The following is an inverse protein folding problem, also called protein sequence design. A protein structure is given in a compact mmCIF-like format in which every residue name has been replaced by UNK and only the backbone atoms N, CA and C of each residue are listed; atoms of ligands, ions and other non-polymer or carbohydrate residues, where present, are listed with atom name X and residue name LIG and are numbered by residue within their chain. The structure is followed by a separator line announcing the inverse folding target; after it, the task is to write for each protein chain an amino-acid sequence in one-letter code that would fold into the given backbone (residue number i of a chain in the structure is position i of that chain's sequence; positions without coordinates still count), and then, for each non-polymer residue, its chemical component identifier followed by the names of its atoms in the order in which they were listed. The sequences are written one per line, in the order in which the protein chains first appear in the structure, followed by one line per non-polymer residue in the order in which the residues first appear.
data_IF_511832966211
#
_entry.id   IF_511832966211
#
_cell.length_a   1.000
_cell.length_b   1.000
_cell.length_c   1.000
_cell.angle_alpha   90.00
_cell.angle_beta   90.00
_cell.angle_gamma   90.00
#
_symmetry.space_group_name_H-M   'P 1'
#
loop_
_entity.id
_entity.type
_entity.pdbx_description
1 polymer ?
#
# COMPACT_ATOMS: atom_id res chain seq x y z
N UNK A 1 1.63 35.68 -32.97
CA UNK A 1 1.68 35.14 -31.26
C UNK A 1 0.11 34.65 -30.93
N UNK A 2 -0.09 33.51 -30.24
CA UNK A 2 -1.18 32.60 -30.41
C UNK A 2 -1.45 33.18 -28.80
N UNK A 3 -3.04 33.72 -28.68
CA UNK A 3 -2.87 34.10 -27.18
C UNK A 3 -3.91 32.27 -26.61
N UNK A 4 -2.73 31.70 -25.75
CA UNK A 4 -3.45 30.62 -24.85
C UNK A 4 -4.41 31.40 -24.04
N UNK A 5 -5.74 30.62 -23.81
CA UNK A 5 -6.99 31.64 -22.83
C UNK A 5 -6.62 29.78 -21.27
N UNK A 6 -6.17 30.27 -20.29
CA UNK A 6 -6.78 29.15 -19.27
C UNK A 6 -7.65 29.95 -18.41
N UNK A 7 -8.74 28.88 -18.26
CA UNK A 7 -9.63 29.33 -17.48
C UNK A 7 -9.79 28.35 -15.94
N UNK A 8 -9.06 28.81 -15.08
CA UNK A 8 -9.08 28.08 -13.54
C UNK A 8 -10.64 28.08 -12.80
N UNK A 9 -10.52 26.83 -12.48
CA UNK A 9 -11.53 26.70 -11.61
C UNK A 9 -10.95 26.31 -9.84
N UNK A 10 -11.58 27.04 -9.36
CA UNK A 10 -11.36 26.86 -7.41
C UNK A 10 -12.62 26.98 -7.19
N UNK A 11 -13.55 25.29 -6.48
CA UNK A 11 -14.44 25.48 -5.90
C UNK A 11 -13.79 26.00 -3.96
N UNK A 12 -15.12 26.48 -3.05
CA UNK A 12 -14.36 26.37 -1.91
C UNK A 12 -13.47 27.34 -1.21
N UNK A 13 -12.74 28.15 -1.55
CA UNK A 13 -11.78 29.15 -1.27
C UNK A 13 -12.51 30.32 -0.01
N UNK A 14 -12.23 30.39 0.58
CA UNK A 14 -12.55 32.05 1.24
C UNK A 14 -11.49 32.89 0.52
N UNK A 15 -11.93 34.54 0.58
CA UNK A 15 -11.57 35.45 -0.40
C UNK A 15 -10.04 35.33 -0.23
N UNK A 16 -9.49 34.89 1.35
CA UNK A 16 -8.43 35.36 1.83
C UNK A 16 -7.47 34.28 1.12
N UNK A 17 -7.53 32.75 0.72
CA UNK A 17 -7.30 31.24 0.36
C UNK A 17 -7.08 31.98 -0.58
N UNK A 18 -7.74 32.67 -1.43
CA UNK A 18 -8.58 32.98 -2.92
C UNK A 18 -6.90 33.66 -3.49
N UNK A 19 -6.66 34.95 -2.48
CA UNK A 19 -6.05 36.48 -2.77
C UNK A 19 -4.46 35.37 -2.62
N UNK A 20 -3.96 34.89 -1.91
CA UNK A 20 -2.66 33.74 -1.46
C UNK A 20 -2.29 33.19 -2.33
N UNK A 21 -3.58 32.51 -3.23
CA UNK A 21 -3.17 31.77 -4.64
C UNK A 21 -2.93 32.58 -5.46
N UNK A 22 -3.51 33.52 -5.82
CA UNK A 22 -3.62 34.56 -6.82
C UNK A 22 -1.67 35.55 -6.50
N UNK A 23 -1.43 35.52 -5.74
CA UNK A 23 -0.34 36.20 -5.05
C UNK A 23 1.08 35.61 -5.47
N UNK A 24 0.46 33.89 -4.96
CA UNK A 24 1.83 33.04 -5.76
C UNK A 24 1.99 33.02 -7.23
N UNK A 25 0.87 33.15 -7.57
CA UNK A 25 0.57 32.70 -8.62
C UNK A 25 1.33 34.20 -9.60
N UNK A 26 1.07 35.31 -9.78
CA UNK A 26 1.47 36.57 -9.43
C UNK A 26 3.36 36.79 -9.45
N UNK A 27 3.69 36.41 -8.32
CA UNK A 27 4.89 36.20 -7.55
C UNK A 27 6.10 35.38 -8.38
N UNK A 28 5.45 34.32 -8.80
CA UNK A 28 6.66 33.25 -8.74
C UNK A 28 6.63 32.82 -10.87
N UNK A 29 5.63 33.48 -11.45
CA UNK A 29 5.33 33.62 -12.51
C UNK A 29 5.25 34.76 -13.42
N UNK A 30 5.31 35.91 -13.36
CA UNK A 30 5.23 37.30 -13.74
C UNK A 30 4.00 37.89 -14.08
N UNK A 31 2.72 36.83 -14.06
CA UNK A 31 1.55 36.83 -14.72
C UNK A 31 0.65 37.72 -14.26
N UNK A 32 0.86 38.97 -14.79
CA UNK A 32 0.68 40.56 -14.44
C UNK A 32 -0.32 40.64 -13.92
N UNK A 33 -1.63 40.00 -14.81
CA UNK A 33 -3.29 39.88 -14.69
C UNK A 33 -3.77 38.41 -14.72
N UNK A 34 -4.17 37.84 -13.74
CA UNK A 34 -5.79 37.37 -13.65
C UNK A 34 -6.72 38.17 -14.16
N UNK A 35 -7.85 38.26 -15.15
CA UNK A 35 -8.90 38.94 -14.71
C UNK A 35 -9.97 37.81 -14.49
N UNK A 36 -10.90 38.58 -13.67
CA UNK A 36 -11.96 37.63 -12.98
C UNK A 36 -12.90 37.75 -14.11
N UNK A 37 -13.44 36.89 -14.62
CA UNK A 37 -14.02 36.76 -15.72
C UNK A 37 -15.87 36.29 -15.27
N UNK A 38 -15.35 35.56 -14.34
CA UNK A 38 -16.91 35.60 -13.35
C UNK A 38 -16.66 34.72 -11.82
N UNK A 39 -17.82 35.44 -11.10
CA UNK A 39 -18.44 34.84 -9.92
C UNK A 39 -19.59 33.90 -9.87
N UNK A 40 -19.88 32.80 -9.48
CA UNK A 40 -21.02 31.95 -9.53
C UNK A 40 -21.29 31.54 -7.83
N UNK A 41 -22.15 32.05 -7.70
CA UNK A 41 -22.57 32.11 -6.09
C UNK A 41 -21.70 32.69 -4.99
N UNK A 42 -21.35 32.14 -3.61
CA UNK A 42 -20.80 32.77 -2.38
C UNK A 42 -19.05 32.56 -2.72
N UNK A 43 -18.64 31.33 -3.11
CA UNK A 43 -17.38 30.68 -3.65
C UNK A 43 -17.15 29.85 -4.70
N UNK A 44 -17.30 30.62 -6.05
CA UNK A 44 -16.86 30.35 -7.02
C UNK A 44 -16.51 31.44 -7.97
N UNK A 45 -14.95 31.30 -8.28
CA UNK A 45 -14.51 32.52 -9.26
C UNK A 45 -13.62 31.84 -10.21
N UNK A 46 -13.45 32.39 -11.53
CA UNK A 46 -13.18 32.51 -12.74
C UNK A 46 -11.97 33.31 -12.93
N UNK A 47 -11.08 32.44 -13.64
CA UNK A 47 -10.09 34.03 -13.80
C UNK A 47 -9.59 33.54 -15.63
N UNK A 48 -9.26 34.48 -15.99
CA UNK A 48 -8.38 34.50 -17.32
C UNK A 48 -7.09 34.79 -17.03
N UNK A 49 -6.68 34.24 -17.81
CA UNK A 49 -5.04 34.71 -17.43
C UNK A 49 -4.57 34.50 -19.22
N UNK A 50 -4.07 36.14 -19.94
CA UNK A 50 -2.98 36.78 -20.77
C UNK A 50 -1.95 35.85 -20.50
N UNK A 51 -1.70 35.13 -22.00
CA UNK A 51 0.34 35.72 -22.85
C UNK A 51 1.24 34.28 -22.03
N UNK A 52 0.73 33.25 -21.90
CA UNK A 52 1.59 31.97 -21.27
C UNK A 52 2.24 31.57 -21.86
N UNK A 53 2.72 31.96 -23.12
CA UNK A 53 3.61 31.32 -24.05
C UNK A 53 5.22 30.83 -23.37
N UNK A 54 5.63 31.01 -22.03
CA UNK A 54 7.27 30.65 -22.10
C UNK A 54 7.34 30.47 -20.15
N UNK A 55 6.35 29.35 -19.71
CA UNK A 55 6.69 29.12 -18.64
C UNK A 55 7.10 27.85 -18.58
N UNK A 56 8.06 27.27 -18.53
CA UNK A 56 8.35 25.56 -18.33
C UNK A 56 7.26 25.02 -17.21
N UNK A 57 6.63 23.79 -18.18
CA UNK A 57 5.67 22.97 -17.77
C UNK A 57 6.58 22.33 -16.55
N UNK A 58 7.72 22.42 -16.09
CA UNK A 58 8.15 21.36 -14.97
C UNK A 58 8.55 22.41 -13.75
N UNK A 59 7.84 23.51 -13.34
CA UNK A 59 8.01 24.54 -12.70
C UNK A 59 7.12 24.90 -11.54
N UNK A 60 5.59 24.12 -11.99
CA UNK A 60 4.67 24.54 -11.70
C UNK A 60 4.28 23.25 -9.97
N UNK A 61 3.84 24.07 -9.32
CA UNK A 61 3.92 23.58 -7.69
C UNK A 61 2.56 22.79 -7.60
N UNK A 62 2.42 21.62 -6.99
CA UNK A 62 1.11 21.23 -6.92
C UNK A 62 0.12 21.73 -5.88
N UNK A 63 -0.48 22.60 -6.31
CA UNK A 63 -1.88 22.90 -5.98
C UNK A 63 -2.86 22.32 -6.52
N UNK A 64 -3.67 22.05 -5.38
CA UNK A 64 -5.08 21.15 -6.06
C UNK A 64 -5.91 22.00 -6.67
N UNK A 65 -6.08 22.24 -7.74
CA UNK A 65 -7.13 22.87 -8.72
C UNK A 65 -8.17 21.57 -9.08
N UNK A 66 -9.00 21.91 -8.86
CA UNK A 66 -10.44 20.85 -9.60
C UNK A 66 -10.63 20.67 -11.34
N UNK A 67 -9.81 21.91 -11.94
CA UNK A 67 -10.49 21.71 -13.32
C UNK A 67 -9.29 22.80 -13.91
N UNK A 68 -8.65 22.20 -14.92
CA UNK A 68 -7.96 23.39 -16.24
C UNK A 68 -8.41 22.88 -17.40
N UNK A 69 -8.79 24.43 -17.86
CA UNK A 69 -9.34 24.72 -19.23
C UNK A 69 -8.67 25.29 -20.08
N UNK A 70 -7.89 24.51 -20.96
CA UNK A 70 -7.18 25.32 -22.30
C UNK A 70 -7.62 25.00 -23.60
N UNK A 71 -8.17 26.16 -23.84
CA UNK A 71 -8.34 26.47 -25.05
C UNK A 71 -7.39 27.07 -26.10
N UNK A 72 -7.37 26.09 -27.44
CA UNK A 72 -7.22 26.37 -28.99
C UNK A 72 -7.17 24.91 -29.91
N UNK A 73 -7.93 24.73 -30.58
CA UNK A 73 -8.04 23.67 -31.97
C UNK A 73 -7.06 22.20 -31.27
N UNK A 74 -7.54 21.63 -30.71
CA UNK A 74 -7.27 20.20 -30.67
C UNK A 74 -7.83 19.03 -30.93
N UNK A 75 -7.79 17.86 -31.95
CA UNK A 75 -8.83 16.88 -32.42
C UNK A 75 -8.89 15.95 -31.63
N UNK A 76 -9.83 15.00 -31.51
CA UNK A 76 -10.39 13.74 -30.94
C UNK A 76 -9.39 13.25 -29.32
N UNK A 77 -9.98 12.90 -29.01
CA UNK A 77 -10.20 11.38 -28.33
C UNK A 77 -11.06 10.93 -27.85
N UNK A 78 -11.89 9.95 -28.24
CA UNK A 78 -12.93 9.01 -28.01
C UNK A 78 -12.84 8.23 -27.89
N UNK A 79 -13.04 7.60 -26.29
CA UNK A 79 -13.17 6.53 -25.48
C UNK A 79 -13.12 6.46 -24.21
N UNK A 80 -14.19 6.61 -23.46
CA UNK A 80 -14.80 6.25 -21.55
C UNK A 80 -16.15 6.55 -21.63
N UNK A 81 -16.99 5.50 -21.80
CA UNK A 81 -18.79 6.17 -22.00
C UNK A 81 -19.59 6.22 -20.88
N UNK A 82 -18.75 6.12 -19.46
CA UNK A 82 -19.33 6.71 -18.75
C UNK A 82 -19.03 8.27 -18.15
N UNK A 83 -17.82 8.70 -18.64
CA UNK A 83 -17.10 9.91 -18.25
C UNK A 83 -17.71 10.85 -19.43
N UNK A 84 -17.84 10.43 -20.92
CA UNK A 84 -18.20 11.48 -21.79
C UNK A 84 -20.09 11.30 -21.76
N UNK A 85 -20.88 10.97 -20.86
CA UNK A 85 -22.20 11.43 -20.46
C UNK A 85 -21.96 12.99 -19.63
N UNK A 86 -21.39 12.79 -18.13
CA UNK A 86 -20.97 13.92 -17.22
C UNK A 86 -20.18 14.65 -17.99
N UNK A 87 -19.13 14.50 -18.71
CA UNK A 87 -18.40 15.95 -19.15
C UNK A 87 -19.30 16.07 -20.78
N UNK A 88 -20.03 15.53 -21.38
CA UNK A 88 -20.92 16.38 -21.79
C UNK A 88 -21.93 17.55 -21.63
N UNK A 89 -22.61 16.82 -19.48
CA UNK A 89 -23.96 17.78 -19.29
C UNK A 89 -22.80 18.79 -18.79
N UNK A 90 -21.78 18.97 -17.79
CA UNK A 90 -20.80 19.49 -17.69
C UNK A 90 -20.27 20.96 -18.44
N UNK A 91 -19.88 20.43 -19.65
CA UNK A 91 -19.03 21.49 -20.89
C UNK A 91 -20.66 22.02 -21.59
N UNK A 92 -21.78 21.46 -21.31
CA UNK A 92 -22.78 22.17 -21.70
C UNK A 92 -23.30 23.17 -20.55
N UNK A 93 -23.51 23.14 -19.69
CA UNK A 93 -23.60 23.91 -18.20
C UNK A 93 -22.71 24.79 -18.30
N UNK A 94 -21.76 24.72 -18.42
CA UNK A 94 -19.95 25.41 -18.29
C UNK A 94 -20.48 26.42 -19.29
N UNK A 95 -20.37 26.08 -20.77
CA UNK A 95 -20.95 26.86 -21.95
C UNK A 95 -21.72 27.66 -22.00
N UNK A 96 -23.38 27.31 -21.36
CA UNK A 96 -24.69 28.49 -21.10
C UNK A 96 -24.14 29.70 -20.02
N UNK A 97 -23.03 28.77 -19.12
CA UNK A 97 -22.97 29.97 -17.89
C UNK A 97 -21.75 31.00 -18.69
N UNK A 98 -20.89 30.79 -19.39
CA UNK A 98 -19.93 31.73 -19.79
C UNK A 98 -19.95 32.19 -21.68
N UNK A 99 -21.68 31.87 -22.01
CA UNK A 99 -22.17 32.24 -23.15
C UNK A 99 -21.38 31.82 -24.23
N UNK A 100 -20.87 30.52 -24.69
CA UNK A 100 -20.12 30.31 -25.76
C UNK A 100 -20.67 28.55 -25.82
N UNK A 101 -20.38 28.18 -27.24
CA UNK A 101 -20.76 27.18 -27.40
C UNK A 101 -19.95 26.02 -26.38
N UNK A 102 -20.99 24.84 -26.23
CA UNK A 102 -20.51 23.38 -25.84
C UNK A 102 -19.17 22.96 -26.61
N UNK A 103 -19.64 22.89 -27.83
CA UNK A 103 -18.59 22.53 -28.91
C UNK A 103 -17.00 23.26 -28.67
N UNK A 104 -16.89 24.53 -28.22
CA UNK A 104 -15.93 25.38 -28.00
C UNK A 104 -14.75 24.80 -26.44
N UNK A 105 -15.54 24.48 -25.54
CA UNK A 105 -15.19 23.94 -24.54
C UNK A 105 -14.37 22.42 -24.64
N UNK A 106 -13.01 22.80 -24.66
CA UNK A 106 -12.12 21.49 -24.31
C UNK A 106 -11.72 20.83 -23.41
N UNK A 107 -12.08 19.95 -23.44
CA UNK A 107 -11.42 19.02 -22.01
C UNK A 107 -10.23 18.33 -22.34
N UNK A 108 -8.69 18.56 -22.12
CA UNK A 108 -7.82 18.00 -22.33
C UNK A 108 -7.32 16.84 -21.09
N UNK A 109 -7.91 15.88 -21.35
CA UNK A 109 -7.68 14.75 -20.98
C UNK A 109 -6.36 14.29 -20.09
N UNK A 110 -5.28 14.83 -21.51
CA UNK A 110 -3.59 14.38 -21.04
C UNK A 110 -3.38 15.31 -19.59
N UNK A 111 -3.50 16.67 -20.27
CA UNK A 111 -3.64 17.83 -18.83
C UNK A 111 -4.05 17.12 -18.51
N UNK A 112 -5.37 16.64 -17.91
CA UNK A 112 -6.37 16.53 -16.55
C UNK A 112 -5.62 14.97 -16.04
N UNK A 113 -5.15 14.42 -16.50
CA UNK A 113 -4.78 13.00 -16.22
C UNK A 113 -2.77 13.91 -15.65
N UNK A 114 -2.54 14.73 -15.84
CA UNK A 114 -1.06 14.89 -15.68
C UNK A 114 -1.37 15.75 -14.51
N UNK A 115 -2.47 16.74 -14.75
CA UNK A 115 -2.71 17.67 -13.14
C UNK A 115 -3.44 16.74 -11.78
N UNK A 116 -4.33 16.29 -12.26
CA UNK A 116 -5.40 14.70 -10.86
C UNK A 116 -4.38 13.73 -11.66
N UNK A 117 -3.23 13.46 -11.10
CA UNK A 117 -2.44 12.13 -11.04
C UNK A 117 -3.59 11.44 -10.34
N UNK A 118 -3.70 10.38 -11.36
CA UNK A 118 -4.94 9.39 -10.75
C UNK A 118 -4.26 8.93 -9.60
N UNK A 119 -4.47 8.06 -8.35
CA UNK A 119 -3.85 7.31 -7.64
C UNK A 119 -3.99 6.15 -8.61
N UNK A 120 -2.33 6.29 -8.69
CA UNK A 120 -1.35 5.68 -9.05
C UNK A 120 -0.38 4.44 -8.06
N UNK A 121 -0.96 3.29 -8.79
CA UNK A 121 -0.01 2.16 -7.25
C UNK A 121 1.55 1.45 -8.37
N UNK A 122 2.26 1.78 -7.86
CA UNK A 122 3.79 0.93 -7.84
C UNK A 122 3.72 -0.33 -7.26
N UNK A 123 3.72 -1.52 -8.13
CA UNK A 123 4.01 -2.74 -8.14
C UNK A 123 5.24 -3.15 -7.78
N UNK A 124 5.20 -3.62 -5.89
CA UNK A 124 6.23 -4.40 -5.24
C UNK A 124 6.41 -5.44 -5.50
N UNK A 125 7.04 -6.45 -5.96
CA UNK A 125 7.23 -8.06 -5.81
C UNK A 125 8.21 -8.35 -5.14
N UNK A 126 7.79 -9.18 -3.92
CA UNK A 126 9.13 -9.43 -2.96
C UNK A 126 9.42 -10.86 -3.33
N UNK A 127 10.70 -11.11 -3.34
CA UNK A 127 11.14 -12.38 -3.24
C UNK A 127 11.58 -13.26 -2.08
N UNK A 128 10.60 -13.82 -1.40
CA UNK A 128 11.16 -14.35 -0.25
C UNK A 128 12.52 -15.59 -0.70
N UNK A 129 12.78 -15.89 -1.67
CA UNK A 129 14.19 -16.66 -1.92
C UNK A 129 14.37 -15.86 -3.90
N UNK A 130 15.78 -16.33 -3.79
CA UNK A 130 16.01 -15.77 -5.15
C UNK A 130 15.49 -16.86 -5.91
N UNK A 131 14.35 -16.20 -6.74
CA UNK A 131 14.34 -16.93 -8.32
C UNK A 131 13.74 -16.44 -9.43
N UNK A 132 14.98 -15.92 -9.89
CA UNK A 132 15.38 -15.35 -10.97
C UNK A 132 14.14 -15.35 -12.14
N UNK A 133 13.86 -16.85 -12.22
CA UNK A 133 13.28 -17.43 -13.69
C UNK A 133 11.80 -16.86 -13.29
N UNK A 134 11.65 -16.07 -12.21
CA UNK A 134 10.21 -16.05 -11.94
C UNK A 134 9.71 -13.98 -12.43
N UNK A 135 11.06 -13.68 -12.74
CA UNK A 135 10.97 -12.09 -13.18
C UNK A 135 10.59 -12.24 -14.34
N UNK A 136 10.59 -12.40 -15.55
CA UNK A 136 10.44 -12.02 -16.94
C UNK A 136 8.71 -12.72 -17.26
N UNK A 137 8.27 -13.88 -16.19
CA UNK A 137 7.12 -14.24 -16.02
C UNK A 137 5.59 -13.31 -15.27
N UNK A 138 6.78 -12.69 -14.17
CA UNK A 138 5.99 -11.89 -13.76
C UNK A 138 5.43 -10.45 -14.37
N UNK A 139 6.38 -10.18 -14.77
CA UNK A 139 6.04 -9.22 -16.47
C UNK A 139 5.54 -9.63 -17.13
N UNK A 140 4.94 -10.83 -17.62
CA UNK A 140 3.75 -11.09 -18.74
C UNK A 140 2.86 -10.86 -17.97
N UNK A 141 2.94 -11.17 -16.40
CA UNK A 141 1.25 -11.10 -15.96
C UNK A 141 1.11 -10.06 -15.38
N UNK A 142 2.10 -9.28 -15.54
CA UNK A 142 1.49 -7.65 -14.80
C UNK A 142 1.93 -6.24 -15.37
N UNK A 143 2.66 -6.88 -16.18
CA UNK A 143 3.08 -5.40 -17.10
C UNK A 143 1.90 -4.96 -18.36
N UNK A 144 1.39 -5.57 -18.23
CA UNK A 144 0.03 -4.94 -18.98
C UNK A 144 -1.14 -4.30 -17.88
N UNK A 145 -0.62 -4.00 -16.75
CA UNK A 145 -1.92 -3.79 -15.98
C UNK A 145 -0.78 -2.44 -14.97
N UNK A 146 0.47 -2.90 -15.07
CA UNK A 146 1.20 -2.03 -13.87
C UNK A 146 1.75 -1.11 -14.30
N UNK A 147 1.83 0.13 -14.87
CA UNK A 147 3.09 0.43 -15.44
C UNK A 147 4.33 0.54 -14.65
N UNK A 148 4.26 0.55 -13.35
CA UNK A 148 5.60 0.73 -12.43
C UNK A 148 5.55 -0.36 -11.59
N UNK A 149 6.37 -1.38 -11.96
CA UNK A 149 6.83 -2.87 -11.45
C UNK A 149 8.07 -2.70 -10.79
N UNK A 150 8.50 -3.08 -9.11
CA UNK A 150 9.98 -3.03 -9.03
C UNK A 150 10.07 -4.56 -8.32
N UNK A 151 11.35 -5.40 -8.20
CA UNK A 151 11.21 -6.60 -7.45
C UNK A 151 12.38 -6.73 -6.58
N UNK A 152 11.77 -6.82 -5.45
CA UNK A 152 13.09 -6.86 -4.25
C UNK A 152 13.26 -8.30 -4.64
N UNK A 153 14.74 -8.83 -4.74
CA UNK A 153 15.32 -9.75 -4.95
C UNK A 153 16.32 -10.32 -4.41
N UNK A 154 16.15 -11.04 -3.02
CA UNK A 154 17.61 -11.37 -2.29
C UNK A 154 18.95 -11.70 -3.08
N UNK A 155 19.97 -11.14 -2.53
CA UNK A 155 21.08 -11.45 -3.20
C UNK A 155 21.19 -11.44 -4.95
N UNK A 156 20.68 -10.29 -5.56
CA UNK A 156 20.77 -10.52 -6.73
C UNK A 156 21.76 -9.71 -7.42
N UNK A 157 22.64 -10.17 -8.21
CA UNK A 157 23.68 -9.82 -9.04
C UNK A 157 23.49 -9.54 -10.30
N UNK A 158 22.63 -9.38 -10.71
CA UNK A 158 22.31 -8.95 -12.77
C UNK A 158 21.89 -7.61 -12.67
N UNK A 159 21.66 -7.50 -13.89
CA UNK A 159 21.48 -6.02 -14.57
C UNK A 159 20.41 -5.63 -15.00
N UNK A 160 19.19 -6.25 -13.91
CA UNK A 160 17.72 -5.37 -14.65
C UNK A 160 17.42 -4.12 -13.80
N UNK A 161 17.20 -3.13 -14.51
CA UNK A 161 17.18 -1.99 -13.95
C UNK A 161 15.79 -1.95 -12.76
N UNK A 162 14.79 -3.12 -13.37
CA UNK A 162 13.30 -3.04 -12.65
C UNK A 162 13.77 -3.93 -11.01
N UNK A 163 14.69 -4.58 -11.02
CA UNK A 163 15.20 -5.46 -9.81
C UNK A 163 15.86 -4.37 -8.56
N UNK A 164 15.90 -4.92 -7.33
CA UNK A 164 16.37 -3.77 -6.38
C UNK A 164 17.14 -5.35 -5.57
N UNK A 165 18.42 -5.37 -6.09
CA UNK A 165 19.01 -6.23 -4.61
C UNK A 165 18.94 -6.10 -3.49
N UNK A 166 18.37 -6.94 -2.38
CA UNK A 166 17.98 -6.81 -1.29
C UNK A 166 19.23 -7.99 -0.23
N UNK A 167 19.08 -7.65 1.27
CA UNK A 167 20.16 -8.30 1.85
C UNK A 167 19.50 -9.14 3.22
N UNK A 168 18.35 -9.44 3.30
CA UNK A 168 17.44 -10.43 4.40
C UNK A 168 17.43 -11.74 4.07
N UNK A 169 17.03 -12.42 5.18
CA UNK A 169 16.12 -14.02 5.06
C UNK A 169 15.13 -13.51 4.89
N UNK A 170 14.48 -15.26 4.35
CA UNK A 170 12.80 -14.74 4.08
C UNK A 170 12.29 -15.01 5.13
N UNK A 171 13.00 -15.06 6.38
CA UNK A 171 12.25 -15.00 8.18
C UNK A 171 11.60 -13.54 8.27
N UNK A 172 13.45 -12.60 8.00
CA UNK A 172 12.60 -11.08 8.20
C UNK A 172 12.81 -10.05 6.59
N UNK A 173 12.46 -11.07 5.80
CA UNK A 173 11.94 -10.02 4.68
C UNK A 173 10.84 -8.84 4.47
N UNK A 174 10.95 -8.08 5.68
CA UNK A 174 10.39 -6.81 6.38
C UNK A 174 11.78 -5.64 5.87
N UNK A 175 13.04 -6.29 6.19
CA UNK A 175 14.09 -5.52 5.90
C UNK A 175 14.36 -5.24 4.72
N UNK A 176 13.99 -5.83 3.62
CA UNK A 176 13.79 -5.17 2.32
C UNK A 176 12.97 -4.02 1.76
N UNK A 177 12.22 -3.44 2.85
CA UNK A 177 11.36 -2.27 2.74
C UNK A 177 12.55 -0.69 2.65
N UNK A 178 13.16 -1.05 3.89
CA UNK A 178 14.58 0.46 4.03
C UNK A 178 15.20 0.09 2.91
N UNK A 179 15.96 -1.20 2.69
CA UNK A 179 16.92 -1.09 1.78
C UNK A 179 16.69 -0.83 0.26
N UNK A 180 15.22 -1.17 -0.05
CA UNK A 180 14.53 -0.40 -1.20
C UNK A 180 14.20 0.89 -1.42
N UNK A 181 14.05 1.61 -0.10
CA UNK A 181 13.25 2.86 -0.04
C UNK A 181 14.44 4.06 -0.72
N UNK A 182 15.35 3.76 -0.65
CA UNK A 182 15.89 5.24 -1.82
C UNK A 182 15.13 5.41 -3.21
N UNK A 183 15.33 4.17 -3.77
CA UNK A 183 15.07 3.69 -5.12
C UNK A 183 13.33 4.08 -5.24
N UNK A 184 12.50 3.42 -4.19
CA UNK A 184 10.65 3.37 -4.33
C UNK A 184 10.50 5.22 -4.21
N UNK A 185 11.42 5.56 -3.05
CA UNK A 185 10.55 6.97 -2.89
C UNK A 185 10.04 7.76 -4.14
N UNK A 186 11.20 7.60 -5.16
CA UNK A 186 11.40 8.75 -6.37
C UNK A 186 10.38 8.46 -7.40
N UNK A 187 9.01 6.91 -7.49
CA UNK A 187 8.60 6.88 -8.27
C UNK A 187 7.17 7.92 -8.39
N UNK A 188 6.72 7.81 -9.72
CA UNK A 188 5.35 9.00 -9.45
C UNK A 188 4.14 8.04 -9.31
N UNK A 189 3.82 7.32 -7.86
CA UNK A 189 3.04 6.59 -7.29
C UNK A 189 2.65 7.54 -6.05
N UNK A 190 1.11 7.44 -5.86
CA UNK A 190 0.64 7.22 -4.36
C UNK A 190 0.45 6.59 -3.54
N UNK A 191 0.64 4.96 -3.70
CA UNK A 191 1.03 3.66 -3.25
C UNK A 191 1.43 2.79 -3.52
N UNK A 192 2.34 2.18 -2.55
CA UNK A 192 2.96 1.05 -3.04
C UNK A 192 2.19 -0.31 -2.50
N UNK A 193 1.99 -1.40 -3.65
CA UNK A 193 1.39 -2.69 -3.45
C UNK A 193 2.70 -3.60 -2.98
N UNK A 194 2.95 -3.97 -2.04
CA UNK A 194 3.55 -5.09 -1.90
C UNK A 194 3.07 -6.43 -1.89
N UNK A 195 3.67 -7.69 -2.87
CA UNK A 195 2.73 -8.90 -2.65
C UNK A 195 4.02 -9.68 -2.82
N UNK A 196 4.08 -11.21 -2.71
CA UNK A 196 5.11 -12.46 -2.63
C UNK A 196 5.00 -12.71 -4.10
N UNK A 197 6.30 -12.82 -4.62
CA UNK A 197 6.54 -13.71 -5.67
C UNK A 197 5.54 -14.75 -6.24
N UNK A 198 4.92 -15.64 -5.21
CA UNK A 198 3.84 -16.90 -5.87
C UNK A 198 2.19 -16.63 -5.26
N UNK A 199 2.24 -15.03 -4.74
CA UNK A 199 0.81 -14.25 -4.78
C UNK A 199 0.66 -13.67 -6.31
N UNK A 200 -0.93 -14.27 -6.59
CA UNK A 200 -0.96 -13.93 -8.10
C UNK A 200 -2.63 -13.04 -7.45
N UNK A 201 -2.19 -11.56 -8.32
CA UNK A 201 -3.98 -10.87 -7.57
C UNK A 201 -4.68 -10.87 -9.19
N UNK A 202 -5.74 -10.31 -8.64
CA UNK A 202 -7.14 -10.78 -9.54
C UNK A 202 -7.08 -10.17 -10.88
N UNK A 203 -7.24 -10.72 -12.05
CA UNK A 203 -6.97 -10.10 -12.87
C UNK A 203 -7.11 -8.83 -13.28
N UNK A 204 -8.32 -8.36 -13.05
CA UNK A 204 -9.18 -6.81 -13.03
C UNK A 204 -8.31 -5.63 -12.17
N UNK A 205 -7.18 -6.32 -11.26
CA UNK A 205 -6.54 -5.24 -10.39
C UNK A 205 -5.19 -5.05 -11.72
N UNK A 206 -5.35 -3.38 -11.66
CA UNK A 206 -4.13 -2.52 -12.49
C UNK A 206 -3.59 -1.07 -11.55
N UNK A 207 -2.70 -0.50 -11.86
CA UNK A 207 -2.19 0.89 -11.17
C UNK A 207 -3.26 1.88 -11.27
N UNK A 208 -4.50 1.80 -11.76
CA UNK A 208 -5.15 3.24 -11.74
C UNK A 208 -6.31 2.75 -11.00
N UNK A 209 -7.15 1.72 -10.84
CA UNK A 209 -8.06 1.06 -10.27
C UNK A 209 -8.08 0.39 -8.77
N UNK A 210 -6.99 -0.17 -8.46
CA UNK A 210 -6.66 -1.01 -7.52
C UNK A 210 -7.14 -0.27 -6.15
N UNK A 211 -6.69 1.05 -6.41
CA UNK A 211 -7.12 1.71 -4.83
C UNK A 211 -8.61 2.35 -4.64
N UNK A 212 -9.17 2.33 -5.82
CA UNK A 212 -10.69 2.84 -5.65
C UNK A 212 -11.43 1.13 -5.30
N UNK A 213 -11.02 0.11 -6.00
CA UNK A 213 -11.63 -1.19 -5.65
C UNK A 213 -11.44 -1.99 -4.61
N UNK A 214 -10.01 -1.39 -4.03
CA UNK A 214 -9.85 -1.70 -2.14
C UNK A 214 -10.39 -0.35 -1.61
N UNK A 215 -11.16 0.14 -1.99
CA UNK A 215 -12.02 1.53 -0.92
C UNK A 215 -10.70 2.09 -0.04
N UNK A 216 -9.21 2.34 -0.57
CA UNK A 216 -8.64 2.48 -0.03
C UNK A 216 -7.46 4.34 -0.32
N UNK A 217 -9.00 5.20 -0.77
CA UNK A 217 -8.57 6.79 -1.56
C UNK A 217 -7.93 7.51 -0.16
N UNK A 218 -8.67 7.67 1.19
CA UNK A 218 -8.41 7.63 1.93
C UNK A 218 -7.89 6.95 3.37
N UNK A 219 -6.78 5.91 2.92
CA UNK A 219 -6.35 5.22 4.01
C UNK A 219 -5.15 5.17 3.55
N UNK A 220 -4.07 4.85 4.68
CA UNK A 220 -2.97 4.97 4.47
C UNK A 220 -2.10 3.42 4.21
N UNK A 221 -2.83 2.31 4.99
CA UNK A 221 -2.38 1.20 5.12
C UNK A 221 -3.75 0.15 4.69
N UNK A 222 -3.08 -0.90 3.90
CA UNK A 222 -4.47 -1.89 3.46
C UNK A 222 -3.66 -3.12 3.79
N UNK A 223 -3.74 -3.75 4.58
CA UNK A 223 -3.66 -5.59 4.93
C UNK A 223 -3.98 -6.42 5.19
N UNK A 224 -4.68 -7.89 4.90
CA UNK A 224 -5.29 -8.82 5.68
C UNK A 224 -5.88 -8.53 6.53
N UNK A 225 -5.28 -9.34 7.83
CA UNK A 225 -5.76 -8.92 9.30
C UNK A 225 -4.97 -8.87 9.99
N UNK A 226 -4.37 -8.84 11.35
CA UNK A 226 -3.74 -8.75 11.90
C UNK A 226 -4.44 -8.73 13.55
N UNK A 227 -3.98 -8.99 14.77
CA UNK A 227 -4.62 -9.40 16.08
C UNK A 227 -3.35 -9.27 16.76
N UNK A 228 -3.88 -8.61 18.16
CA UNK A 228 -2.44 -9.04 19.75
C UNK A 228 -1.88 -10.14 19.97
N UNK A 229 -0.60 -10.41 19.62
CA UNK A 229 0.25 -11.29 20.12
C UNK A 229 -0.38 -12.24 20.84
N UNK A 230 -0.68 -11.62 22.01
CA UNK A 230 -0.88 -12.44 23.13
C UNK A 230 -1.92 -12.27 23.63
N UNK A 231 -3.03 -12.60 22.84
CA UNK A 231 -4.49 -13.12 22.90
C UNK A 231 -4.15 -14.97 23.13
N UNK A 232 -5.63 -15.15 23.82
CA UNK A 232 -5.55 -16.70 24.05
C UNK A 232 -5.11 -17.76 22.90
N UNK A 233 -4.65 -18.54 23.46
CA UNK A 233 -3.99 -19.73 22.57
C UNK A 233 -3.08 -19.26 21.54
N UNK A 234 -2.66 -17.96 21.39
CA UNK A 234 -1.03 -17.87 20.56
C UNK A 234 -0.09 -18.27 19.99
N UNK A 235 0.19 -18.76 22.26
CA UNK A 235 1.26 -19.74 21.44
C UNK A 235 1.67 -20.91 21.08
N UNK A 236 0.18 -21.75 20.85
CA UNK A 236 0.10 -22.52 19.57
C UNK A 236 0.89 -22.05 18.15
N UNK A 237 1.04 -20.92 18.17
CA UNK A 237 1.64 -20.80 16.81
C UNK A 237 3.41 -20.66 16.91
N UNK A 238 3.77 -21.47 16.53
CA UNK A 238 5.34 -21.98 16.52
C UNK A 238 6.34 -20.36 16.50
N UNK A 239 6.12 -19.10 15.74
CA UNK A 239 6.65 -18.23 15.67
C UNK A 239 6.43 -17.22 17.42
N UNK A 240 5.50 -17.74 17.68
CA UNK A 240 4.92 -17.14 19.03
C UNK A 240 6.18 -17.25 20.20
N UNK A 241 6.38 -18.47 19.97
CA UNK A 241 7.93 -18.82 20.58
C UNK A 241 9.07 -17.85 21.02
N UNK A 242 9.42 -17.83 19.99
CA UNK A 242 10.83 -16.94 19.42
C UNK A 242 10.49 -15.29 19.68
N UNK A 243 9.28 -15.17 19.81
CA UNK A 243 8.86 -13.56 19.64
C UNK A 243 9.37 -12.48 20.32
N UNK A 244 9.53 -12.85 21.55
CA UNK A 244 10.04 -12.09 22.88
C UNK A 244 11.55 -12.30 22.83
N UNK A 245 12.20 -13.41 22.15
CA UNK A 245 13.39 -13.42 22.02
C UNK A 245 14.39 -12.25 21.42
N UNK A 246 14.05 -11.62 20.72
CA UNK A 246 14.86 -10.62 19.89
C UNK A 246 15.52 -9.27 20.69
N UNK A 247 14.33 -9.17 22.15
CA UNK A 247 13.96 -7.64 22.84
C UNK A 247 15.17 -8.02 24.14
N UNK A 248 15.69 -9.14 24.01
CA UNK A 248 16.41 -9.66 25.17
C UNK A 248 17.82 -9.45 24.41
N UNK A 249 18.07 -9.58 23.06
CA UNK A 249 19.38 -9.78 22.87
C UNK A 249 20.05 -8.61 22.50
N UNK A 250 21.12 -8.69 22.96
CA UNK A 250 22.48 -7.39 23.37
C UNK A 250 23.26 -7.28 21.90
N UNK A 251 22.88 -7.59 20.91
CA UNK A 251 24.00 -7.79 19.69
C UNK A 251 23.40 -6.51 18.55
N UNK A 252 21.99 -5.94 19.11
CA UNK A 252 21.38 -5.04 18.68
C UNK A 252 20.65 -3.93 19.35
N UNK A 253 21.01 -2.48 19.07
CA UNK A 253 20.80 -1.41 20.09
C UNK A 253 19.51 -0.32 19.17
N UNK A 254 18.43 -1.33 19.75
CA UNK A 254 17.55 -0.98 19.28
C UNK A 254 16.15 0.16 20.24
N UNK A 255 16.56 0.16 21.57
CA UNK A 255 15.99 0.64 22.47
C UNK A 255 15.44 2.35 22.31
N UNK A 256 16.88 3.03 21.64
CA UNK A 256 16.61 4.42 21.44
C UNK A 256 15.74 4.63 19.90
N UNK A 257 15.60 3.45 19.05
CA UNK A 257 15.14 3.58 17.70
C UNK A 257 13.63 3.20 17.65
N UNK A 258 13.04 2.71 18.75
CA UNK A 258 11.71 2.09 18.82
C UNK A 258 11.14 2.99 19.67
N UNK A 259 9.57 3.15 19.59
CA UNK A 259 9.30 3.93 20.82
C UNK A 259 9.16 3.45 21.77
N UNK A 260 8.84 4.11 22.64
CA UNK A 260 9.45 3.46 24.64
C UNK A 260 7.97 2.19 24.52
N UNK A 261 8.41 1.58 25.66
CA UNK A 261 7.39 0.64 25.99
C UNK A 261 6.02 1.04 26.44
N UNK A 262 5.57 2.73 27.13
CA UNK A 262 4.25 3.38 27.08
C UNK A 262 3.62 3.53 25.82
N UNK A 263 4.68 4.01 25.12
CA UNK A 263 4.02 4.84 24.04
C UNK A 263 3.63 3.71 23.16
N UNK A 264 4.51 2.44 22.98
CA UNK A 264 4.04 1.48 22.40
C UNK A 264 2.54 1.09 22.81
N UNK A 265 2.51 0.29 23.86
CA UNK A 265 1.33 0.45 24.88
C UNK A 265 0.18 1.04 24.37
N UNK A 266 0.55 2.33 24.57
CA UNK A 266 -0.68 3.18 24.40
C UNK A 266 -1.19 3.65 23.06
N UNK A 267 -0.02 3.04 21.69
CA UNK A 267 -0.39 3.28 20.37
C UNK A 267 -1.41 1.70 20.45
N UNK A 268 -1.16 0.79 21.06
CA UNK A 268 -2.03 -0.63 20.80
C UNK A 268 -3.10 -0.65 21.38
N UNK A 269 -3.22 0.19 22.35
CA UNK A 269 -4.81 0.28 22.94
C UNK A 269 -5.60 1.03 22.19
N UNK A 270 -4.99 2.28 21.73
CA UNK A 270 -5.47 3.70 20.76
C UNK A 270 -6.02 2.44 19.67
N UNK A 271 -5.20 1.34 18.81
CA UNK A 271 -5.74 1.23 17.50
C UNK A 271 -6.51 -0.17 17.72
N UNK A 272 -6.39 -1.16 19.04
CA UNK A 272 -7.33 -2.34 19.61
C UNK A 272 -8.68 -1.94 20.10
N UNK A 273 -8.38 -0.33 20.62
CA UNK A 273 -9.50 -0.10 21.36
C UNK A 273 -9.72 -1.28 22.63
N UNK A 274 -8.52 -1.97 23.36
CA UNK A 274 -8.71 -2.56 24.45
C UNK A 274 -7.18 -2.38 25.30
N UNK A 275 -7.45 -2.71 26.21
CA UNK A 275 -5.80 -2.73 26.64
C UNK A 275 -5.09 -4.38 26.33
N UNK A 276 -3.38 -3.79 26.16
CA UNK A 276 -2.59 -4.61 25.88
C UNK A 276 -2.39 -5.51 27.13
N UNK A 277 -2.63 -6.62 27.31
CA UNK A 277 -1.99 -7.34 28.43
C UNK A 277 -0.80 -7.41 28.75
N UNK A 278 0.10 -7.15 29.95
CA UNK A 278 1.58 -6.79 30.15
C UNK A 278 2.03 -8.08 30.54
N UNK A 279 1.86 -8.94 30.45
CA UNK A 279 2.06 -10.58 30.92
C UNK A 279 1.65 -11.63 29.78
N UNK A 280 2.56 -12.64 29.77
CA UNK A 280 1.74 -13.88 29.18
C UNK A 280 0.98 -14.36 30.42
N UNK A 281 0.22 -14.95 30.10
CA UNK A 281 -0.97 -15.20 31.46
C UNK A 281 -1.45 -16.82 30.46
N UNK A 282 -2.29 -17.81 31.48
CA UNK A 282 -2.13 -19.01 31.50
C UNK A 282 -3.03 -19.41 29.97
N UNK A 283 -3.77 -18.15 29.64
CA UNK A 283 -4.59 -17.89 28.54
C UNK A 283 -3.85 -18.15 27.23
N UNK A 284 -2.80 -17.19 27.48
CA UNK A 284 -2.44 -17.15 25.73
C UNK A 284 -1.45 -18.26 25.88
N UNK A 285 -0.65 -19.44 26.66
CA UNK A 285 -0.04 -20.65 26.83
C UNK A 285 -0.98 -21.66 26.59
N UNK A 286 -2.17 -21.49 26.65
CA UNK A 286 -3.27 -22.21 26.41
C UNK A 286 -3.76 -23.54 27.23
N UNK A 287 -4.45 -24.36 26.67
CA UNK A 287 -4.98 -25.75 27.36
C UNK A 287 -4.11 -26.61 27.13
N UNK A 288 -2.81 -27.25 28.19
CA UNK A 288 -2.01 -28.72 27.82
C UNK A 288 -2.63 -29.41 27.50
N UNK A 289 -3.63 -29.75 27.80
CA UNK A 289 -4.61 -30.88 27.29
C UNK A 289 -5.37 -31.09 25.55
N UNK A 290 -4.94 -30.28 24.81
CA UNK A 290 -5.54 -30.00 23.91
C UNK A 290 -4.60 -29.98 22.82
N UNK A 291 -3.71 -31.01 22.13
CA UNK A 291 -2.91 -30.94 20.96
C UNK A 291 -3.76 -30.95 20.01
N UNK A 292 -4.89 -31.23 19.61
CA UNK A 292 -5.45 -31.14 18.25
C UNK A 292 -5.21 -29.43 18.10
N UNK A 293 -5.48 -28.69 18.79
CA UNK A 293 -5.56 -27.09 18.49
C UNK A 293 -3.94 -26.58 18.04
N UNK A 294 -2.72 -27.39 18.17
CA UNK A 294 -1.32 -27.23 17.99
C UNK A 294 -1.26 -26.89 16.99
N UNK A 295 -0.77 -26.01 16.28
CA UNK A 295 -0.30 -25.47 14.82
C UNK A 295 1.14 -26.16 14.81
N UNK A 296 1.36 -27.35 13.63
CA UNK A 296 2.55 -28.02 13.31
C UNK A 296 2.92 -28.60 14.45
N UNK A 297 2.27 -28.87 15.39
CA UNK A 297 2.86 -30.29 16.73
C UNK A 297 3.94 -29.67 17.85
N UNK A 298 3.85 -28.56 17.96
CA UNK A 298 4.53 -27.77 19.52
C UNK A 298 4.92 -28.57 20.41
N UNK A 299 3.59 -29.57 20.59
CA UNK A 299 3.46 -29.95 21.98
C UNK A 299 2.73 -31.35 21.62
N UNK A 300 2.72 -32.28 21.98
CA UNK A 300 1.62 -33.70 22.08
C UNK A 300 0.61 -34.32 23.05
N UNK A 301 1.18 -33.92 24.02
CA UNK A 301 1.16 -34.13 26.26
C UNK A 301 1.31 -32.94 26.65
N UNK A 302 0.74 -32.78 27.62
CA UNK A 302 0.63 -31.61 28.80
C UNK A 302 2.26 -31.51 29.71
N UNK A 303 3.13 -32.90 29.60
CA UNK A 303 4.56 -32.77 29.91
C UNK A 303 5.53 -32.33 28.45
N UNK A 304 5.21 -32.17 27.48
CA UNK A 304 5.82 -31.75 26.45
C UNK A 304 5.28 -30.19 26.46
N UNK A 305 3.96 -29.85 26.46
CA UNK A 305 3.75 -28.03 26.61
C UNK A 305 4.77 -28.14 28.12
N UNK A 306 4.09 -28.46 28.77
CA UNK A 306 5.23 -27.96 29.95
C UNK A 306 6.63 -27.27 30.27
N UNK A 307 7.39 -28.29 29.25
CA UNK A 307 8.92 -27.94 28.58
C UNK A 307 9.00 -27.21 28.29
N UNK A 308 8.19 -26.80 27.01
CA UNK A 308 7.91 -25.53 25.86
C UNK A 308 7.91 -24.55 26.73
N UNK A 309 6.77 -23.94 27.09
CA UNK A 309 6.23 -23.43 27.81
C UNK A 309 7.36 -22.48 28.78
N UNK A 310 8.06 -23.42 29.42
CA UNK A 310 9.24 -23.29 30.57
C UNK A 310 10.45 -22.84 29.83
N UNK A 311 10.72 -23.15 28.64
CA UNK A 311 12.07 -23.15 27.56
C UNK A 311 11.57 -21.80 27.21
N UNK A 312 10.31 -21.67 27.19
CA UNK A 312 9.57 -19.69 26.69
C UNK A 312 10.09 -18.89 27.64
N UNK A 313 9.63 -19.26 28.82
CA UNK A 313 9.85 -17.64 30.14
C UNK A 313 11.26 -18.12 30.08
N UNK A 314 12.12 -19.04 30.15
CA UNK A 314 13.81 -18.65 30.10
C UNK A 314 14.01 -18.09 29.40
N UNK A 315 13.49 -18.04 27.97
CA UNK A 315 14.19 -17.58 26.89
C UNK A 315 13.70 -15.52 27.22
N UNK A 316 12.58 -15.49 27.53
CA UNK A 316 11.59 -14.64 28.22
C UNK A 316 12.62 -13.84 29.37
N UNK A 317 13.49 -14.22 29.62
CA UNK A 317 14.44 -13.40 30.71
C UNK A 317 13.87 -14.07 32.20
N UNK A 318 13.48 -15.53 31.71
CA UNK A 318 12.72 -16.02 33.38
C UNK A 318 11.49 -15.40 34.19
N UNK A 319 11.08 -14.56 33.03
CA UNK A 319 9.79 -13.78 33.62
C UNK A 319 8.27 -14.16 32.68
N UNK A 320 7.10 -14.03 33.08
CA UNK A 320 6.13 -13.70 32.08
C UNK A 320 6.05 -12.56 31.62
N UNK A 321 6.72 -11.49 31.94
CA UNK A 321 6.61 -10.02 31.60
C UNK A 321 6.55 -10.19 29.72
N UNK A 322 5.48 -9.16 29.19
CA UNK A 322 5.79 -9.13 27.61
C UNK A 322 6.79 -7.91 27.71
N UNK A 323 7.83 -8.22 27.07
CA UNK A 323 9.12 -7.24 26.51
C UNK A 323 8.33 -5.85 26.05
N UNK A 324 7.68 -5.94 24.74
CA UNK A 324 7.20 -5.14 24.10
C UNK A 324 5.78 -5.35 23.68
N UNK A 325 5.03 -4.53 23.50
CA UNK A 325 3.41 -5.29 22.73
C UNK A 325 3.92 -5.24 21.26
N UNK A 326 3.21 -6.85 20.81
CA UNK A 326 3.48 -7.18 19.55
C UNK A 326 2.13 -7.35 19.06
N UNK A 327 1.55 -7.22 17.71
CA UNK A 327 0.82 -7.97 16.74
C UNK A 327 1.54 -8.90 16.18
N UNK A 328 0.51 -10.25 15.33
CA UNK A 328 0.60 -10.97 14.78
C UNK A 328 -0.60 -11.28 13.48
N UNK A 329 -0.16 -11.39 12.29
CA UNK A 329 -1.12 -11.34 11.00
C UNK A 329 -0.08 -11.76 10.03
N UNK A 330 -1.23 -11.98 8.68
CA UNK A 330 -0.92 -12.57 7.35
C UNK A 330 -0.27 -11.84 6.72
N UNK A 331 1.07 -11.16 6.08
CA UNK A 331 2.04 -10.55 5.19
C UNK A 331 2.36 -10.64 4.08
N UNK A 332 2.21 -11.71 3.56
CA UNK A 332 2.54 -11.87 1.91
C UNK A 332 1.77 -10.90 1.03
N UNK A 333 1.36 -9.25 1.34
CA UNK A 333 0.53 -8.86 0.94
C UNK A 333 -0.41 -8.05 1.48
N UNK A 334 0.46 -6.38 1.06
CA UNK A 334 -0.34 -5.24 2.05
C UNK A 334 -0.09 -3.97 1.16
N UNK A 335 -0.45 -2.86 1.12
CA UNK A 335 0.11 -1.44 0.64
C UNK A 335 0.51 -0.31 1.67
N UNK A 336 0.61 0.35 1.47
CA UNK A 336 1.50 1.66 2.23
C UNK A 336 1.29 2.74 0.90
N UNK A 337 0.54 4.00 1.58
CA UNK A 337 0.66 5.21 1.05
C UNK A 337 2.44 5.93 0.89
N UNK A 338 2.25 6.70 0.07
CA UNK A 338 3.62 6.91 -0.16
C UNK A 338 4.14 8.03 1.13
N UNK A 339 3.19 8.75 1.64
CA UNK A 339 3.86 9.96 2.71
C UNK A 339 4.15 8.66 3.98
N UNK A 340 3.84 7.60 3.91
CA UNK A 340 4.28 6.73 5.38
C UNK A 340 5.25 5.68 5.32
N UNK A 341 5.46 5.81 3.62
CA UNK A 341 6.71 4.76 3.49
C UNK A 341 7.59 4.53 4.05
N UNK A 342 8.41 5.85 4.65
CA UNK A 342 10.04 6.11 5.06
C UNK A 342 9.61 5.56 6.47
N UNK A 343 8.63 5.95 7.35
CA UNK A 343 8.64 5.61 8.66
C UNK A 343 7.89 3.85 8.88
N UNK A 344 6.92 3.66 8.05
CA UNK A 344 7.41 2.17 8.22
C UNK A 344 8.22 1.57 7.53
N UNK A 345 8.87 1.54 6.80
CA UNK A 345 10.03 0.81 6.11
C UNK A 345 11.01 0.89 6.82
N UNK A 346 11.14 2.11 7.82
CA UNK A 346 12.54 1.93 8.84
C UNK A 346 12.25 1.64 9.90
N UNK A 347 10.87 0.95 10.32
CA UNK A 347 10.29 0.18 11.18
C UNK A 347 10.59 -1.21 11.13
N UNK A 348 10.48 -1.76 10.00
CA UNK A 348 10.60 -3.03 9.34
C UNK A 348 12.17 -3.06 9.29
N UNK A 349 12.86 -2.02 8.99
CA UNK A 349 14.36 -2.47 9.21
C UNK A 349 14.66 -2.58 10.22
N UNK A 350 14.44 -2.06 11.60
CA UNK A 350 14.89 -2.01 13.23
C UNK A 350 13.85 -3.20 13.77
N UNK A 351 13.16 -3.90 13.16
CA UNK A 351 12.67 -4.98 13.41
C UNK A 351 13.43 -6.10 12.82
N UNK A 352 13.82 -6.16 11.45
CA UNK A 352 14.32 -7.14 10.35
C UNK A 352 15.66 -7.33 11.16
N UNK A 353 16.77 -5.79 11.92
CA UNK A 353 17.82 -6.13 12.83
C UNK A 353 18.13 -7.00 13.67
N UNK A 354 16.99 -6.98 14.44
CA UNK A 354 16.15 -7.55 15.74
C UNK A 354 16.14 -9.01 15.38
N UNK A 355 16.16 -9.27 14.40
CA UNK A 355 15.73 -10.69 14.09
C UNK A 355 14.29 -11.54 14.11
N UNK A 356 13.18 -10.22 14.10
CA UNK A 356 11.98 -10.53 14.60
C UNK A 356 11.38 -11.20 13.24
N UNK A 357 10.15 -12.33 13.13
CA UNK A 357 9.92 -12.29 12.42
C UNK A 357 8.84 -12.02 11.49
N UNK A 358 8.87 -12.22 10.16
CA UNK A 358 8.21 -11.11 9.44
C UNK A 358 6.65 -11.13 9.67
N UNK A 359 6.11 -11.87 9.98
CA UNK A 359 4.46 -12.32 10.40
C UNK A 359 4.26 -11.70 11.78
N UNK A 360 4.77 -11.51 12.83
CA UNK A 360 5.51 -10.40 13.85
C UNK A 360 5.39 -9.16 13.92
N UNK A 361 6.19 -8.72 12.97
CA UNK A 361 6.93 -7.54 12.86
C UNK A 361 5.83 -6.62 12.13
N UNK A 362 5.86 -6.78 10.49
CA UNK A 362 4.65 -6.26 9.64
C UNK A 362 3.51 -5.89 10.77
N UNK A 363 2.95 -6.67 11.15
CA UNK A 363 1.74 -6.42 11.93
C UNK A 363 2.01 -5.32 12.44
N UNK A 364 3.36 -5.58 13.77
CA UNK A 364 3.54 -4.88 14.96
C UNK A 364 3.99 -3.01 14.46
N UNK A 365 4.86 -3.09 13.11
CA UNK A 365 4.98 -1.94 12.65
C UNK A 365 3.91 -1.15 12.35
N UNK A 366 2.84 -1.74 11.42
CA UNK A 366 1.72 -1.60 11.18
C UNK A 366 0.40 -0.41 12.48
N UNK A 367 0.46 -1.47 13.55
CA UNK A 367 -0.22 -0.72 14.82
C UNK A 367 0.74 0.51 15.37
N UNK A 368 2.05 0.16 14.99
CA UNK A 368 3.06 1.70 15.42
C UNK A 368 2.76 2.93 14.74
N UNK A 369 2.58 2.43 13.53
CA UNK A 369 2.63 3.67 12.37
C UNK A 369 1.42 4.10 12.43
N UNK A 370 0.63 3.52 11.66
CA UNK A 370 -0.93 4.05 11.61
C UNK A 370 -1.65 4.17 12.59
N UNK A 371 -3.09 4.91 12.19
CA UNK A 371 -4.33 4.71 13.19
C UNK A 371 -5.30 4.15 12.92
N UNK A 372 -6.07 3.13 13.86
CA UNK A 372 -7.21 2.64 13.17
C UNK A 372 -8.01 2.50 12.18
N UNK A 373 -8.45 3.93 11.87
CA UNK A 373 -9.09 4.55 10.77
C UNK A 373 -8.77 4.75 9.63
N UNK A 374 -7.23 4.75 9.58
CA UNK A 374 -5.89 5.08 8.56
C UNK A 374 -5.84 3.71 8.52
N UNK A 375 -6.31 2.70 8.46
CA UNK A 375 -6.08 1.13 8.13
C UNK A 375 -7.29 0.40 7.87
N UNK A 376 -7.10 -0.18 6.09
CA UNK A 376 -8.30 -0.69 5.66
C UNK A 376 -7.60 -2.33 5.78
N UNK A 377 -9.00 -3.09 5.35
CA UNK A 377 -8.56 -4.74 5.61
C UNK A 377 -9.18 -5.22 4.79
N UNK A 378 -8.44 -6.51 3.50
CA UNK A 378 -8.91 -6.99 2.64
C UNK A 378 -10.35 -7.59 3.15
N UNK A 379 -11.00 -7.81 2.48
CA UNK A 379 -12.85 -7.74 3.20
C UNK A 379 -12.70 -9.91 3.24
N UNK A 380 -13.14 -10.13 3.98
CA UNK A 380 -13.78 -11.71 4.73
C UNK A 380 -13.72 -12.62 3.55
N UNK A 381 -12.62 -13.78 3.55
CA UNK A 381 -13.02 -14.64 2.20
C UNK A 381 -12.95 -14.62 0.82
N UNK A 382 -12.19 -12.89 0.44
CA UNK A 382 -11.86 -12.37 -0.65
C UNK A 382 -10.14 -13.30 -1.19
N UNK A 383 -9.58 -13.60 -0.01
CA UNK A 383 -8.47 -14.13 -0.22
C UNK A 383 -8.39 -15.85 -0.48
N UNK A 384 -7.54 -16.40 -1.28
CA UNK A 384 -7.86 -18.17 -1.34
C UNK A 384 -6.25 -18.90 -0.73
N UNK A 385 -6.01 -18.38 0.64
CA UNK A 385 -4.51 -19.02 0.56
C UNK A 385 -4.65 -20.94 1.06
N UNK A 386 -3.70 -21.31 0.24
CA UNK A 386 -3.61 -22.91 0.16
C UNK A 386 -2.58 -23.39 0.50
N UNK A 387 -2.71 -24.37 1.00
CA UNK A 387 -1.74 -25.41 1.93
C UNK A 387 -1.78 -26.82 1.32
N UNK A 388 -0.77 -27.48 1.63
CA UNK A 388 -1.07 -29.34 1.69
C UNK A 388 -2.16 -29.52 0.24
N UNK A 389 -2.73 -30.18 1.00
CA UNK A 389 -3.73 -30.99 -0.19
C UNK A 389 -4.70 -29.77 -1.25
N UNK A 390 -5.11 -28.65 -0.52
CA UNK A 390 -5.97 -27.45 -0.99
C UNK A 390 -4.96 -27.14 -2.47
N UNK A 391 -3.57 -26.54 -1.85
CA UNK A 391 -3.05 -26.57 -2.74
C UNK A 391 -3.05 -26.91 -4.28
N UNK A 392 -2.34 -27.92 -4.27
CA UNK A 392 -2.52 -29.77 -4.83
C UNK A 392 -3.96 -29.48 -6.34
N UNK A 393 -5.27 -29.67 -5.05
CA UNK A 393 -6.84 -29.76 -5.69
C UNK A 393 -6.49 -28.42 -6.58
N UNK A 394 -6.42 -27.28 -6.16
CA UNK A 394 -6.64 -25.96 -6.59
C UNK A 394 -5.83 -26.19 -8.09
N UNK A 395 -4.15 -26.32 -8.12
CA UNK A 395 -3.05 -26.20 -9.50
C UNK A 395 -3.91 -27.40 -10.51
N UNK A 396 -4.27 -28.79 -9.81
CA UNK A 396 -4.86 -30.21 -10.34
C UNK A 396 -6.32 -28.81 -11.63
N UNK A 397 -7.29 -28.18 -10.61
CA UNK A 397 -8.65 -27.74 -11.47
C UNK A 397 -8.09 -27.22 -12.37
N UNK A 398 -6.98 -26.56 -12.54
CA UNK A 398 -6.18 -25.62 -13.68
C UNK A 398 -5.58 -26.37 -14.37
N UNK A 399 -5.03 -27.34 -14.29
CA UNK A 399 -4.23 -28.12 -15.29
C UNK A 399 -3.04 -27.27 -15.33
N UNK A 400 -2.84 -26.48 -14.35
CA UNK A 400 -1.38 -25.92 -14.06
C UNK A 400 -1.30 -24.69 -15.72
N UNK A 401 -1.93 -24.45 -15.81
CA UNK A 401 -2.40 -23.41 -16.85
C UNK A 401 -2.91 -21.95 -16.39
N UNK A 402 -2.09 -20.58 -16.05
CA UNK A 402 -1.87 -19.44 -15.67
C UNK A 402 -3.22 -18.80 -16.75
N UNK A 403 -3.19 -19.34 -18.48
CA UNK A 403 -4.07 -18.65 -18.86
C UNK A 403 -5.73 -19.23 -18.25
N UNK A 404 -5.80 -20.26 -18.09
CA UNK A 404 -7.29 -20.94 -17.72
C UNK A 404 -7.62 -20.53 -16.00
N UNK A 405 -6.58 -20.47 -15.32
CA UNK A 405 -6.70 -19.60 -14.03
C UNK A 405 -7.13 -18.05 -14.47
N UNK A 406 -6.27 -17.50 -15.11
CA UNK A 406 -6.44 -16.08 -15.43
C UNK A 406 -8.44 -16.10 -16.08
N UNK A 407 -8.90 -16.58 -17.11
CA UNK A 407 -9.86 -16.57 -17.24
C UNK A 407 -10.96 -16.79 -16.74
N UNK A 408 -10.64 -18.00 -16.04
CA UNK A 408 -11.64 -19.13 -14.79
C UNK A 408 -11.49 -18.15 -13.23
N UNK A 409 -10.97 -17.03 -13.57
CA UNK A 409 -11.04 -16.42 -12.14
C UNK A 409 -11.91 -16.24 -11.61
N UNK A 410 -12.11 -16.55 -9.73
CA UNK A 410 -13.38 -16.92 -9.53
C UNK A 410 -14.02 -14.94 -8.69
N UNK A 411 -14.84 -14.19 -9.23
CA UNK A 411 -15.59 -13.09 -8.79
C UNK A 411 -14.64 -12.55 -7.46
N UNK A 412 -15.28 -13.06 -6.66
CA UNK A 412 -14.92 -12.73 -5.27
C UNK A 412 -13.62 -12.95 -4.62
N UNK A 413 -12.71 -13.69 -5.45
CA UNK A 413 -11.22 -14.07 -4.90
C UNK A 413 -10.14 -12.66 -5.31
N UNK A 414 -10.15 -11.85 -4.12
CA UNK A 414 -8.88 -11.00 -4.87
C UNK A 414 -7.55 -11.43 -4.98
N UNK A 415 -7.37 -12.30 -4.64
CA UNK A 415 -6.18 -12.92 -4.83
C UNK A 415 -5.92 -14.46 -4.17
N UNK A 416 -4.50 -15.12 -4.73
CA UNK A 416 -4.49 -16.42 -4.52
C UNK A 416 -2.97 -16.62 -4.17
N UNK A 417 -2.99 -17.32 -3.42
CA UNK A 417 -1.57 -17.72 -2.54
C UNK A 417 -1.86 -18.47 -1.88
N UNK A 418 -0.46 -19.65 -2.23
CA UNK A 418 0.88 -19.40 -3.39
C UNK A 418 0.42 -20.18 -4.62
N UNK A 419 0.83 -19.35 -5.32
CA UNK A 419 1.23 -20.34 -6.73
C UNK A 419 2.86 -20.12 -7.27
N UNK A 420 2.89 -21.40 -7.33
CA UNK A 420 4.45 -21.25 -8.00
C UNK A 420 4.53 -21.07 -9.07
N UNK A 421 4.86 -20.57 -9.98
CA UNK A 421 5.63 -20.23 -10.94
C UNK A 421 5.81 -21.33 -11.62
N UNK A 422 7.18 -21.80 -11.00
CA UNK A 422 8.20 -23.11 -11.62
C UNK A 422 7.19 -23.83 -12.05
N UNK A 423 5.62 -24.40 -11.45
CA UNK A 423 4.90 -25.63 -12.05
C UNK A 423 4.13 -25.37 -13.00
N UNK A 424 3.81 -24.23 -13.33
CA UNK A 424 2.55 -23.10 -13.85
C UNK A 424 3.32 -23.25 -15.94
N UNK A 425 2.45 -23.13 -16.52
CA UNK A 425 2.52 -22.86 -17.86
C UNK A 425 1.87 -21.72 -17.73
N UNK A 426 2.46 -20.46 -18.10
CA UNK A 426 2.81 -18.97 -18.03
C UNK A 426 2.64 -18.51 -19.56
#
# INVERSE_FOLDING_TARGET
MRNLEILIWLPDKDAESLNQTLSILDSRYGIERFDIVGVVGESEVFFQGKNLNNIPLESVPNISFDYVIVSENIRKLSDLSISARIIQRRKKFLAEQIGISSESVVFDFEIYNKWFSFPKVCLVIMFNHRYDQNLPLLQKIYGKRFSEIRFLVPFYDGSDADVIPVYESSWQFQGFFIQAYEKLKNIPCTHYLFVGDDLILHPGFNDTNFITQMNIQNKKFLITHFYQLNLPNRFRWNHTGGSSKPFYDKSTVWRNSLYTYDEAMAKFKDFFGVEYKEVYDKDFFGDPNNPSGNMLGRWNNAEEHSKVVAEFIKSNGGSTKIPYPMAGGYSDIFCVDKGSLFEFSRLCGIFSAMNMFVEIAIPTVAVLTFKKDEVQFFPFGSAKVLWGKDRTDFENKYDKDFNRLYNEWEENILYVHPVKLSRWKV
#
